data_IF_536418582105
#
_entry.id   IF_536418582105
#
_cell.length_a   1.000
_cell.length_b   1.000
_cell.length_c   1.000
_cell.angle_alpha   90.00
_cell.angle_beta   90.00
_cell.angle_gamma   90.00
#
_symmetry.space_group_name_H-M   'P 1'
#
loop_
_entity.id
_entity.type
_entity.pdbx_description
1 polymer ?
#
# COMPACT_ATOMS: atom_id res chain seq x y z
N UNK A 1 14.48 -2.21 -7.02
CA UNK A 1 14.87 -1.02 -6.58
C UNK A 1 14.83 -0.88 -4.76
N UNK A 2 15.34 0.85 -4.32
CA UNK A 2 15.59 0.42 -2.82
C UNK A 2 14.20 0.24 -2.41
N UNK A 3 13.27 1.74 -2.72
CA UNK A 3 12.04 1.68 -2.58
C UNK A 3 11.32 0.29 -1.94
N UNK A 4 11.46 -0.44 -3.65
CA UNK A 4 10.81 -1.86 -3.48
C UNK A 4 10.95 -2.90 -2.67
N UNK A 5 11.96 -3.00 -2.10
CA UNK A 5 12.90 -3.27 -0.96
C UNK A 5 12.40 -3.34 0.33
N UNK A 6 12.46 -1.84 0.72
CA UNK A 6 12.32 -1.03 1.68
C UNK A 6 10.17 -1.60 2.23
N UNK A 7 9.38 -1.41 0.98
CA UNK A 7 8.10 -1.48 1.45
C UNK A 7 7.86 -3.25 1.53
N UNK A 8 8.96 -4.18 0.60
CA UNK A 8 8.57 -5.16 0.60
C UNK A 8 8.79 -5.64 2.14
N UNK A 9 10.22 -4.93 3.04
CA UNK A 9 11.10 -5.54 4.23
C UNK A 9 10.00 -5.52 5.35
N UNK A 10 8.34 -4.19 5.06
CA UNK A 10 7.24 -4.09 6.08
C UNK A 10 6.91 -4.64 5.97
N UNK A 11 6.39 -6.27 5.77
CA UNK A 11 5.54 -7.21 5.36
C UNK A 11 5.66 -7.77 6.78
N UNK A 12 4.24 -7.92 7.79
CA UNK A 12 4.37 -8.65 8.42
C UNK A 12 3.44 -9.69 8.25
N UNK A 13 2.35 -9.72 7.74
CA UNK A 13 1.66 -10.82 8.22
C UNK A 13 0.70 -10.93 7.14
N UNK A 14 0.41 -12.16 6.40
CA UNK A 14 -0.87 -12.34 5.64
C UNK A 14 -2.15 -13.09 6.55
N UNK A 15 -3.40 -12.51 6.50
CA UNK A 15 -4.56 -13.15 7.34
C UNK A 15 -5.62 -13.18 5.86
N UNK A 16 -5.88 -14.62 5.47
CA UNK A 16 -7.05 -14.80 4.53
C UNK A 16 -6.63 -13.77 3.22
N UNK A 17 -7.29 -12.77 2.88
CA UNK A 17 -7.15 -11.57 1.79
C UNK A 17 -6.95 -10.60 2.46
N UNK A 18 -6.23 -10.72 3.35
CA UNK A 18 -5.94 -9.55 4.34
C UNK A 18 -3.76 -9.15 4.40
N UNK A 19 -3.25 -8.09 4.38
CA UNK A 19 -2.03 -8.45 4.23
C UNK A 19 -1.57 -7.30 5.15
N UNK A 20 -0.77 -7.10 5.75
CA UNK A 20 -0.38 -6.47 7.17
C UNK A 20 0.84 -5.98 6.60
N UNK A 21 1.23 -4.85 6.90
CA UNK A 21 2.43 -4.03 6.95
C UNK A 21 2.77 -3.09 8.17
N UNK A 22 3.66 -3.21 8.50
CA UNK A 22 4.32 -2.13 9.54
C UNK A 22 5.35 -1.37 9.13
N UNK A 23 5.09 0.20 9.26
CA UNK A 23 5.63 1.08 8.40
C UNK A 23 6.88 1.73 9.85
N UNK A 24 8.08 1.29 9.79
CA UNK A 24 8.82 1.38 11.09
C UNK A 24 9.47 3.14 10.84
N UNK A 25 9.13 3.51 11.92
CA UNK A 25 9.65 5.12 12.06
C UNK A 25 10.97 5.43 11.16
N UNK A 26 11.85 4.68 11.04
CA UNK A 26 12.69 5.09 10.49
C UNK A 26 12.95 4.51 9.13
N UNK A 27 11.33 4.40 8.33
CA UNK A 27 11.43 4.01 6.95
C UNK A 27 12.11 5.52 6.13
N UNK A 28 12.70 4.95 5.09
CA UNK A 28 13.30 6.14 4.47
C UNK A 28 12.64 7.37 3.88
N UNK A 29 11.48 6.86 3.48
CA UNK A 29 10.16 8.26 3.03
C UNK A 29 10.43 9.03 3.51
N UNK A 30 10.07 9.12 5.28
CA UNK A 30 9.72 9.37 6.12
C UNK A 30 10.88 10.86 6.61
N UNK A 31 12.00 10.38 5.82
CA UNK A 31 12.68 11.29 6.01
C UNK A 31 12.66 12.47 4.78
N UNK A 32 13.33 13.71 5.02
CA UNK A 32 12.78 14.69 4.44
C UNK A 32 11.49 15.31 3.66
N UNK A 33 10.70 14.11 4.04
CA UNK A 33 9.48 14.94 4.30
C UNK A 33 8.39 15.25 5.37
N UNK A 34 8.14 16.60 5.04
CA UNK A 34 7.51 17.49 5.70
C UNK A 34 7.94 17.26 7.00
N UNK A 35 9.34 18.51 7.31
CA UNK A 35 9.89 18.52 8.93
C UNK A 35 8.70 18.55 9.56
N UNK A 36 9.07 17.74 10.48
CA UNK A 36 8.15 17.93 12.36
C UNK A 36 6.74 17.76 11.67
N UNK A 37 6.36 16.73 10.59
CA UNK A 37 5.30 16.39 10.83
C UNK A 37 5.23 15.01 9.59
N UNK A 38 5.97 14.00 9.45
CA UNK A 38 6.73 12.63 8.59
C UNK A 38 5.04 12.18 8.37
N UNK A 39 4.68 11.96 7.07
CA UNK A 39 3.73 11.10 6.54
C UNK A 39 4.08 10.32 5.25
N UNK A 40 3.62 8.62 5.07
CA UNK A 40 3.65 8.26 4.16
C UNK A 40 3.08 8.47 2.97
N UNK A 41 3.93 8.64 1.75
CA UNK A 41 3.87 9.31 0.18
C UNK A 41 3.29 8.86 -0.33
N UNK A 42 2.03 9.15 -1.04
CA UNK A 42 1.46 8.51 -1.86
C UNK A 42 2.19 7.74 -2.69
N UNK A 43 3.10 7.89 -3.64
CA UNK A 43 4.11 6.99 -3.96
C UNK A 43 4.11 6.03 -3.53
N UNK A 44 4.69 5.96 -1.69
CA UNK A 44 4.54 4.36 -1.11
C UNK A 44 3.38 3.85 -1.11
N UNK A 45 2.34 4.20 -0.53
CA UNK A 45 1.01 3.90 -0.40
C UNK A 45 0.77 3.00 -1.76
N UNK A 46 0.80 3.49 -3.02
CA UNK A 46 0.49 2.89 -4.54
C UNK A 46 1.86 1.22 -4.58
N UNK A 47 2.68 1.36 -3.70
CA UNK A 47 4.06 0.60 -3.58
C UNK A 47 3.36 -0.52 -3.09
N UNK A 48 3.15 -0.25 -1.58
CA UNK A 48 2.43 -1.61 -1.00
C UNK A 48 1.24 -2.03 -1.71
N UNK A 49 0.32 -1.07 -2.63
CA UNK A 49 -0.54 -1.93 -3.21
C UNK A 49 -0.30 -2.91 -4.54
N UNK A 50 0.94 -2.54 -4.74
CA UNK A 50 1.47 -3.42 -5.94
C UNK A 50 2.20 -4.49 -5.30
N UNK A 51 3.10 -4.48 -4.06
CA UNK A 51 3.38 -5.39 -3.40
C UNK A 51 2.90 -6.86 -2.73
N UNK A 52 1.47 -6.12 -2.40
CA UNK A 52 0.39 -6.35 -1.67
C UNK A 52 -0.29 -7.62 -2.75
N UNK A 53 -0.49 -6.92 -3.64
CA UNK A 53 -0.61 -7.70 -4.95
C UNK A 53 -0.05 -8.11 -5.37
N UNK A 54 1.16 -8.54 -5.46
CA UNK A 54 2.21 -9.37 -5.80
C UNK A 54 1.98 -11.03 -5.07
N UNK A 55 1.86 -10.47 -3.67
CA UNK A 55 1.56 -11.66 -3.04
C UNK A 55 0.19 -12.48 -3.41
N UNK A 56 -0.68 -11.33 -2.91
CA UNK A 56 -1.74 -12.41 -3.94
C UNK A 56 -2.13 -12.95 -4.91
N UNK A 57 -1.35 -12.49 -6.30
CA UNK A 57 -1.42 -13.35 -7.08
C UNK A 57 -0.19 -14.25 -7.46
N UNK A 58 0.33 -14.27 -6.64
CA UNK A 58 2.13 -15.30 -6.65
C UNK A 58 2.96 -14.86 -7.73
N UNK A 59 2.60 -13.48 -8.14
CA UNK A 59 3.69 -12.84 -9.49
C UNK A 59 3.64 -11.72 -9.27
N UNK A 60 5.38 -11.13 -9.34
CA UNK A 60 5.63 -9.82 -9.32
C UNK A 60 4.42 -9.33 -10.19
N UNK A 61 3.65 -7.81 -9.32
CA UNK A 61 2.77 -6.93 -9.97
C UNK A 61 2.99 -5.33 -10.29
N UNK A 62 2.47 -4.70 -10.89
CA UNK A 62 3.19 -3.43 -10.82
C UNK A 62 1.66 -2.37 -11.52
N UNK A 63 1.64 -1.43 -10.83
CA UNK A 63 -0.32 -0.71 -11.01
C UNK A 63 -0.02 -0.36 -12.61
N UNK A 64 -0.90 -0.81 -13.08
CA UNK A 64 -1.01 -0.36 -14.57
C UNK A 64 -1.61 1.18 -14.67
N UNK A 65 -2.85 1.64 -14.47
CA UNK A 65 -3.55 2.00 -14.11
C UNK A 65 -3.80 2.43 -12.83
N UNK A 66 -4.60 3.70 -12.06
CA UNK A 66 -5.14 4.38 -11.64
C UNK A 66 -6.33 5.33 -11.83
N UNK A 67 -7.41 4.72 -11.95
CA UNK A 67 -8.70 5.70 -12.08
C UNK A 67 -9.19 7.22 -11.38
N UNK A 68 -9.21 6.50 -9.76
CA UNK A 68 -9.55 7.16 -8.80
C UNK A 68 -7.99 6.98 -7.62
N UNK A 69 -8.40 7.93 -6.84
CA UNK A 69 -7.50 7.77 -5.44
C UNK A 69 -8.07 8.66 -4.60
N UNK A 70 -8.46 8.20 -3.33
CA UNK A 70 -8.78 9.24 -2.26
C UNK A 70 -8.10 8.73 -1.00
N UNK A 71 -7.49 10.04 -0.35
CA UNK A 71 -6.87 9.76 0.39
C UNK A 71 -7.06 10.87 2.05
N UNK A 72 -7.43 9.69 2.62
CA UNK A 72 -8.40 10.23 4.05
C UNK A 72 -7.87 10.63 5.21
N UNK A 73 -6.47 9.79 5.35
CA UNK A 73 -5.79 10.27 6.95
C UNK A 73 -4.37 10.15 6.41
N UNK A 74 -3.42 10.52 7.16
CA UNK A 74 -1.98 10.43 6.52
C UNK A 74 -1.33 8.98 7.62
N UNK A 75 -1.13 8.22 6.77
CA UNK A 75 -0.07 7.31 7.44
C UNK A 75 1.39 7.83 8.12
N UNK A 76 1.15 7.45 9.42
CA UNK A 76 2.65 7.91 10.33
C UNK A 76 3.27 6.65 10.62
N UNK A 77 4.18 7.30 11.07
CA UNK A 77 5.70 6.19 11.43
C UNK A 77 4.99 5.38 12.61
N UNK A 78 5.16 4.38 12.50
CA UNK A 78 4.98 2.98 13.52
C UNK A 78 3.50 2.52 13.19
N UNK A 79 2.75 3.15 12.07
CA UNK A 79 1.66 2.29 11.91
C UNK A 79 1.48 1.21 11.54
N UNK A 80 0.43 0.61 11.73
CA UNK A 80 0.10 -0.97 10.73
C UNK A 80 -0.86 -0.43 9.78
N UNK A 81 -0.73 -1.18 8.44
CA UNK A 81 -1.76 -1.02 7.31
C UNK A 81 -1.84 -2.26 7.00
N UNK A 82 -3.00 -2.52 6.68
CA UNK A 82 -3.96 -3.12 6.14
C UNK A 82 -4.53 -3.48 5.06
N UNK A 83 -3.91 -4.09 4.05
CA UNK A 83 -4.15 -3.82 2.63
C UNK A 83 -5.48 -5.37 2.24
N UNK A 84 -6.41 -4.59 1.19
CA UNK A 84 -7.76 -5.77 0.73
C UNK A 84 -7.41 -5.04 -0.41
N UNK A 85 -7.91 -6.22 -1.21
CA UNK A 85 -8.80 -6.11 -2.69
C UNK A 85 -9.64 -6.48 -3.44
N UNK A 86 -10.93 -5.33 -3.53
CA UNK A 86 -12.50 -6.30 -3.94
C UNK A 86 -12.20 -5.96 -5.74
N UNK A 87 -12.40 -7.01 -6.16
CA UNK A 87 -12.79 -6.74 -7.40
C UNK A 87 -13.47 -6.11 -8.10
N UNK A 88 -13.70 -6.15 -9.06
CA UNK A 88 -14.66 -4.81 -9.25
C UNK A 88 -14.97 -5.45 -11.15
N UNK A 89 -15.93 -5.06 -11.79
CA UNK A 89 -16.92 -5.79 -13.07
C UNK A 89 -15.66 -4.91 -14.21
N UNK A 90 -15.27 -4.42 -14.26
CA UNK A 90 -14.47 -3.61 -15.15
C UNK A 90 -13.16 -4.30 -15.32
N UNK A 91 -12.65 -5.31 -14.32
CA UNK A 91 -11.37 -5.31 -14.44
C UNK A 91 -10.22 -4.87 -13.30
N UNK A 92 -10.76 -3.71 -12.86
CA UNK A 92 -9.90 -3.30 -11.90
C UNK A 92 -10.23 -3.67 -10.30
N UNK A 93 -9.39 -3.08 -9.44
CA UNK A 93 -9.57 -3.50 -8.08
C UNK A 93 -9.88 -2.16 -7.13
N UNK A 94 -10.69 -2.01 -6.01
CA UNK A 94 -10.55 -1.38 -5.21
C UNK A 94 -9.55 -2.17 -3.95
N UNK A 95 -8.59 -0.83 -3.98
CA UNK A 95 -7.48 -1.28 -2.90
C UNK A 95 -7.72 -0.26 -1.99
N UNK A 96 -8.04 -0.94 -0.95
CA UNK A 96 -8.19 -0.53 0.73
C UNK A 96 -7.02 -0.83 1.83
N UNK A 97 -6.46 0.73 1.97
CA UNK A 97 -5.61 0.49 3.28
C UNK A 97 -6.14 1.30 4.26
N UNK A 98 -6.09 0.11 5.22
CA UNK A 98 -6.93 0.14 6.86
C UNK A 98 -6.07 0.06 7.59
N UNK A 99 -6.72 1.31 8.95
CA UNK A 99 -5.73 -0.13 10.22
C UNK A 99 -6.56 -0.92 10.74
N UNK A 100 -5.55 -0.87 12.28
CA UNK A 100 -6.57 -2.62 12.68
C UNK A 100 -7.45 -2.44 13.29
N UNK A 101 -8.38 -0.85 13.15
CA UNK A 101 -9.61 -0.85 13.58
C UNK A 101 -10.62 -1.15 12.26
N UNK A 102 -10.12 -1.23 11.17
CA UNK A 102 -10.86 -0.96 9.98
C UNK A 102 -10.86 0.65 9.39
N UNK A 103 -10.27 1.54 10.01
CA UNK A 103 -10.64 2.72 9.75
C UNK A 103 -9.95 3.08 8.48
N UNK A 104 -10.18 3.60 7.27
CA UNK A 104 -9.08 3.45 6.16
C UNK A 104 -8.24 5.17 6.44
N UNK A 105 -6.93 5.09 5.75
CA UNK A 105 -6.10 6.02 5.92
C UNK A 105 -6.69 6.03 3.61
N UNK A 106 -6.72 5.06 3.08
CA UNK A 106 -6.49 5.68 1.48
C UNK A 106 -7.75 4.21 0.95
N UNK A 107 -7.77 4.79 -0.14
CA UNK A 107 -8.69 4.17 -1.09
C UNK A 107 -8.07 4.00 -2.81
N UNK A 108 -7.64 3.09 -3.35
CA UNK A 108 -7.63 3.68 -4.69
C UNK A 108 -8.30 2.71 -5.73
N UNK A 109 -8.37 2.68 -6.78
CA UNK A 109 -9.36 2.04 -7.75
C UNK A 109 -8.34 2.31 -9.12
N UNK A 110 -7.65 0.84 -9.04
CA UNK A 110 -6.89 0.91 -10.11
C UNK A 110 -6.69 -0.94 -10.51
N UNK A 111 -5.70 -0.64 -11.36
CA UNK A 111 -5.86 -2.42 -12.37
C UNK A 111 -4.21 -2.51 -12.36
N UNK A 112 -3.92 -3.63 -12.05
CA UNK A 112 -2.41 -4.07 -12.37
C UNK A 112 -2.10 -5.16 -13.13
N UNK A 113 -0.96 -4.86 -13.55
CA UNK A 113 0.09 -5.88 -15.00
C UNK A 113 1.09 -6.63 -13.95
N UNK A 114 1.25 -8.02 -14.98
CA UNK A 114 2.65 -8.07 -14.71
C UNK A 114 3.91 -7.86 -14.91
N UNK A 115 4.65 -7.52 -14.18
CA UNK A 115 6.17 -6.79 -14.14
C UNK A 115 6.64 -7.67 -14.59
N UNK A 116 8.01 -6.95 -15.84
CA UNK A 116 9.28 -7.66 -16.71
C UNK A 116 9.76 -7.90 -15.66
#
# INVERSE_FOLDING_TARGET
MLLEKALSACFSAQKENRFLYHIPADFPAFEGHFPGNPLLPAVCQMGLCAEAFSRQSGKKQEIAAVSRAKFMRPILPNSTVILAFIPRPDGQYLAELTDEKGQKFSQLICSFKEAL
#
